data_IF_427371824058
#
_entry.id   IF_427371824058
#
_cell.length_a   1.000
_cell.length_b   1.000
_cell.length_c   1.000
_cell.angle_alpha   90.00
_cell.angle_beta   90.00
_cell.angle_gamma   90.00
#
_symmetry.space_group_name_H-M   'P 1'
#
loop_
_entity.id
_entity.type
_entity.pdbx_description
1 polymer ?
#
# COMPACT_ATOMS: atom_id res chain seq x y z
N UNK A 1 -13.60 11.86 -100.08
CA UNK A 1 -13.13 10.74 -99.40
C UNK A 1 -12.47 10.94 -97.99
N UNK A 2 -12.81 11.93 -97.35
CA UNK A 2 -12.55 12.59 -96.04
C UNK A 2 -13.04 12.04 -94.70
N UNK A 3 -14.12 11.39 -95.33
CA UNK A 3 -14.98 10.63 -94.20
C UNK A 3 -14.39 9.01 -93.45
N UNK A 4 -13.51 8.53 -94.74
CA UNK A 4 -13.11 7.56 -94.30
C UNK A 4 -11.73 6.80 -93.31
N UNK A 5 -11.53 8.39 -93.40
CA UNK A 5 -10.08 8.45 -92.92
C UNK A 5 -10.42 7.73 -90.75
N UNK A 6 -11.25 8.63 -90.50
CA UNK A 6 -11.83 8.56 -89.63
C UNK A 6 -12.02 7.22 -89.07
N UNK A 7 -13.24 6.47 -89.51
CA UNK A 7 -13.32 5.45 -89.27
C UNK A 7 -12.07 4.60 -89.35
N UNK A 8 -10.91 4.26 -89.59
CA UNK A 8 -9.51 3.70 -89.32
C UNK A 8 -8.69 4.29 -88.32
N UNK A 9 -8.76 5.40 -87.61
CA UNK A 9 -8.05 5.91 -86.96
C UNK A 9 -8.97 5.11 -85.53
N UNK A 10 -10.11 5.15 -85.29
CA UNK A 10 -11.15 4.94 -83.93
C UNK A 10 -10.59 2.91 -84.67
N UNK A 11 -11.08 2.71 -85.48
CA UNK A 11 -10.40 1.02 -85.40
C UNK A 11 -9.25 0.99 -84.83
N UNK A 12 -7.82 1.67 -84.84
CA UNK A 12 -6.64 1.92 -84.61
C UNK A 12 -6.43 1.59 -83.02
N UNK A 13 -7.12 3.35 -82.45
CA UNK A 13 -7.33 3.27 -81.21
C UNK A 13 -7.48 1.97 -80.29
N UNK A 14 -9.22 1.79 -80.75
CA UNK A 14 -9.72 0.41 -79.83
C UNK A 14 -8.51 -0.43 -79.44
N UNK A 15 -7.72 -0.83 -80.86
CA UNK A 15 -6.78 -2.27 -80.90
C UNK A 15 -6.12 -2.29 -80.75
N UNK A 16 -5.45 -0.34 -80.26
CA UNK A 16 -4.22 -0.40 -79.22
C UNK A 16 -4.76 -0.59 -77.64
N UNK A 17 -5.92 0.03 -77.30
CA UNK A 17 -6.61 0.17 -75.89
C UNK A 17 -7.05 -1.20 -75.42
N UNK A 18 -7.30 -2.29 -76.28
CA UNK A 18 -7.29 -4.16 -76.03
C UNK A 18 -5.81 -4.37 -75.97
N UNK A 19 -5.39 -3.90 -76.79
CA UNK A 19 -3.32 -4.64 -76.39
C UNK A 19 -2.88 -3.75 -75.27
N UNK A 20 -3.32 -2.77 -74.68
CA UNK A 20 -2.45 -1.70 -73.97
C UNK A 20 -3.41 -2.70 -72.47
N UNK A 21 -4.07 -2.91 -72.64
CA UNK A 21 -5.36 -3.48 -71.59
C UNK A 21 -5.04 -4.89 -70.96
N UNK A 22 -4.75 -5.65 -72.17
CA UNK A 22 -4.11 -6.78 -72.54
C UNK A 22 -2.54 -7.31 -71.83
N UNK A 23 -2.15 -6.46 -71.62
CA UNK A 23 -0.73 -6.31 -71.64
C UNK A 23 -0.71 -6.29 -70.16
N UNK A 24 -1.26 -5.12 -69.68
CA UNK A 24 -1.81 -4.74 -68.07
C UNK A 24 -2.83 -5.78 -67.24
N UNK A 25 -3.39 -5.97 -67.87
CA UNK A 25 -4.22 -7.61 -67.25
C UNK A 25 -3.03 -8.74 -67.34
N UNK A 26 -2.29 -8.92 -68.15
CA UNK A 26 -1.25 -10.03 -67.90
C UNK A 26 -0.15 -9.94 -67.24
N UNK A 27 -0.01 -8.70 -67.08
CA UNK A 27 0.87 -8.36 -65.50
C UNK A 27 0.50 -8.39 -64.39
N UNK A 28 -0.68 -7.87 -64.28
CA UNK A 28 -1.25 -8.03 -62.79
C UNK A 28 -1.82 -9.49 -62.45
N UNK A 29 -1.57 -10.98 -64.05
CA UNK A 29 -1.90 -11.95 -63.60
C UNK A 29 -0.58 -12.79 -62.83
N UNK A 30 0.64 -12.48 -62.81
CA UNK A 30 1.96 -13.22 -62.47
C UNK A 30 1.34 -13.21 -61.49
N UNK A 31 1.17 -14.53 -60.64
CA UNK A 31 0.52 -15.05 -59.38
C UNK A 31 2.36 -14.98 -59.06
N UNK A 32 1.97 -14.25 -57.62
CA UNK A 32 3.45 -14.42 -57.11
C UNK A 32 3.76 -15.56 -56.41
N UNK A 33 4.43 -16.60 -57.57
CA UNK A 33 4.84 -17.76 -57.00
C UNK A 33 5.58 -17.92 -56.27
N UNK A 34 6.21 -16.52 -56.01
CA UNK A 34 7.90 -16.56 -54.65
C UNK A 34 7.24 -15.82 -53.27
N UNK A 35 5.38 -15.79 -53.07
CA UNK A 35 5.06 -15.79 -51.68
C UNK A 35 4.79 -16.47 -51.14
N UNK A 36 4.26 -18.07 -51.68
CA UNK A 36 4.11 -18.83 -50.77
C UNK A 36 5.60 -19.91 -50.06
N UNK A 37 6.28 -19.63 -50.93
CA UNK A 37 8.26 -20.58 -50.77
C UNK A 37 8.93 -19.80 -49.81
N UNK A 38 8.59 -18.15 -49.72
CA UNK A 38 9.16 -17.34 -48.75
C UNK A 38 8.19 -17.54 -47.52
N UNK A 39 6.94 -17.35 -47.88
CA UNK A 39 5.81 -17.70 -46.46
C UNK A 39 6.39 -18.91 -45.66
N UNK A 40 6.34 -20.38 -46.41
CA UNK A 40 6.75 -21.37 -45.53
C UNK A 40 8.24 -21.10 -45.44
N UNK A 41 9.39 -20.84 -45.57
CA UNK A 41 10.52 -20.68 -44.98
C UNK A 41 10.78 -19.69 -44.52
N UNK A 42 9.91 -18.63 -44.23
CA UNK A 42 10.01 -18.12 -42.97
C UNK A 42 9.32 -18.53 -41.70
N UNK A 43 8.05 -19.40 -41.99
CA UNK A 43 7.39 -20.40 -40.93
C UNK A 43 8.08 -21.44 -40.50
N UNK A 44 8.92 -22.21 -40.94
CA UNK A 44 10.21 -23.31 -40.96
C UNK A 44 11.23 -22.53 -40.14
N UNK A 45 11.48 -20.83 -40.64
CA UNK A 45 12.50 -20.14 -39.80
C UNK A 45 11.91 -19.93 -38.18
N UNK A 46 11.04 -19.41 -38.36
CA UNK A 46 10.27 -19.36 -36.76
C UNK A 46 9.94 -20.71 -36.30
N UNK A 47 9.88 -21.45 -36.67
CA UNK A 47 9.30 -22.60 -35.86
C UNK A 47 10.56 -23.02 -35.01
N UNK A 48 12.35 -22.79 -35.67
CA UNK A 48 13.30 -23.24 -35.51
C UNK A 48 13.75 -22.23 -34.28
N UNK A 49 13.21 -20.93 -34.15
CA UNK A 49 13.67 -20.29 -32.86
C UNK A 49 12.52 -20.08 -31.95
N UNK A 50 11.96 -21.17 -31.77
CA UNK A 50 10.60 -21.05 -30.75
C UNK A 50 11.32 -21.53 -29.54
N UNK A 51 12.38 -22.67 -29.50
CA UNK A 51 13.28 -22.72 -27.82
C UNK A 51 13.50 -22.22 -27.37
N UNK A 52 13.89 -20.98 -28.06
CA UNK A 52 14.77 -19.67 -27.59
C UNK A 52 13.69 -18.97 -26.86
N UNK A 53 12.54 -18.58 -27.82
CA UNK A 53 11.30 -17.68 -27.37
C UNK A 53 10.96 -18.51 -25.85
N UNK A 54 10.42 -19.53 -25.85
CA UNK A 54 10.15 -20.39 -25.37
C UNK A 54 11.00 -20.08 -23.76
N UNK A 55 12.04 -20.34 -24.00
CA UNK A 55 13.15 -20.22 -22.96
C UNK A 55 12.97 -18.94 -22.07
N UNK A 56 13.06 -17.50 -23.08
CA UNK A 56 12.55 -16.45 -22.93
C UNK A 56 11.24 -15.91 -21.64
N UNK A 57 10.65 -16.52 -22.42
CA UNK A 57 8.65 -16.28 -22.04
C UNK A 57 8.80 -17.04 -20.60
N UNK A 58 9.33 -18.28 -20.69
CA UNK A 58 9.83 -18.91 -18.84
C UNK A 58 10.34 -18.41 -17.98
N UNK A 59 11.09 -17.65 -18.35
CA UNK A 59 11.97 -16.68 -17.58
C UNK A 59 11.66 -15.43 -16.93
N UNK A 60 10.89 -14.62 -17.86
CA UNK A 60 9.59 -13.89 -17.80
C UNK A 60 8.66 -14.22 -16.88
N UNK A 61 8.10 -15.19 -17.25
CA UNK A 61 7.17 -15.82 -16.35
C UNK A 61 7.18 -16.01 -14.72
N UNK A 62 8.67 -16.59 -14.28
CA UNK A 62 9.63 -16.36 -13.35
C UNK A 62 9.69 -14.86 -12.71
N UNK A 63 10.38 -14.55 -13.48
CA UNK A 63 10.74 -13.05 -12.92
C UNK A 63 9.76 -12.42 -12.71
N UNK A 64 8.59 -12.41 -13.26
CA UNK A 64 7.37 -11.68 -13.01
C UNK A 64 6.31 -12.15 -11.57
N UNK A 65 6.39 -13.58 -11.68
CA UNK A 65 6.15 -14.09 -10.69
C UNK A 65 6.60 -13.81 -9.12
N UNK A 66 8.01 -13.44 -9.20
CA UNK A 66 8.63 -13.14 -8.29
C UNK A 66 8.23 -11.64 -8.16
N UNK A 67 8.44 -10.42 -8.80
CA UNK A 67 8.18 -9.34 -8.85
C UNK A 67 6.58 -9.18 -8.25
N UNK A 68 5.66 -10.14 -8.50
CA UNK A 68 3.94 -9.83 -7.68
C UNK A 68 4.37 -10.33 -6.67
N UNK A 69 4.96 -11.36 -6.22
CA UNK A 69 5.29 -12.14 -4.86
C UNK A 69 5.97 -11.35 -3.85
N UNK A 70 7.27 -10.67 -4.30
CA UNK A 70 7.55 -9.51 -3.58
C UNK A 70 7.24 -8.38 -3.21
N UNK A 71 6.44 -8.18 -3.98
CA UNK A 71 5.72 -6.33 -3.97
C UNK A 71 4.54 -6.81 -2.94
N UNK A 72 3.85 -7.61 -3.05
CA UNK A 72 2.74 -7.95 -1.55
C UNK A 72 3.18 -8.33 -0.53
N UNK A 73 4.53 -9.04 -0.48
CA UNK A 73 4.62 -9.67 1.20
C UNK A 73 5.94 -8.58 1.70
N UNK A 74 6.20 -7.59 0.78
CA UNK A 74 7.04 -5.97 1.30
C UNK A 74 6.56 -4.88 1.72
N UNK A 75 5.00 -5.03 1.59
CA UNK A 75 4.12 -3.69 2.28
C UNK A 75 4.29 -2.66 0.73
N UNK A 76 4.29 -3.11 -0.79
CA UNK A 76 4.38 -2.50 -2.21
C UNK A 76 5.75 -1.67 -2.28
N UNK A 77 6.33 -1.95 -2.10
CA UNK A 77 7.90 -1.60 -2.16
C UNK A 77 9.15 -2.77 -2.34
N UNK A 78 9.72 -2.86 -3.72
CA UNK A 78 10.63 -3.78 -4.52
C UNK A 78 12.37 -2.76 -4.21
N UNK A 79 13.44 -3.73 -3.65
CA UNK A 79 14.36 -2.73 -2.75
C UNK A 79 15.38 -3.23 -4.29
N UNK A 80 16.39 -2.19 -4.45
CA UNK A 80 17.29 -2.21 -5.17
C UNK A 80 18.49 -3.56 -5.33
N UNK A 81 18.52 -3.89 -4.37
CA UNK A 81 19.35 -5.22 -3.87
C UNK A 81 18.70 -6.16 -4.89
N UNK A 82 17.20 -6.40 -4.95
CA UNK A 82 16.18 -7.54 -5.23
C UNK A 82 16.15 -6.91 -6.77
N UNK A 83 16.60 -5.95 -7.44
CA UNK A 83 16.51 -5.24 -8.22
C UNK A 83 14.79 -4.29 -9.15
N UNK A 84 14.66 -4.14 -7.73
CA UNK A 84 13.73 -2.69 -7.66
C UNK A 84 14.41 -1.23 -7.88
N UNK A 85 13.18 -0.17 -7.63
CA UNK A 85 13.38 1.10 -7.75
C UNK A 85 13.62 1.54 -6.09
N UNK A 86 13.33 0.96 -5.24
CA UNK A 86 13.71 1.80 -3.61
C UNK A 86 15.02 1.48 -3.00
N UNK A 87 15.98 2.29 -2.27
CA UNK A 87 16.40 2.01 -1.60
C UNK A 87 16.50 0.92 -0.85
N UNK A 88 17.77 0.33 -0.75
CA UNK A 88 17.80 -0.82 0.23
C UNK A 88 17.46 -0.35 1.56
N UNK A 89 16.39 -0.40 2.79
CA UNK A 89 16.70 0.07 4.04
C UNK A 89 18.20 -0.28 4.74
N UNK A 90 18.35 0.38 5.64
CA UNK A 90 19.68 -0.08 6.27
C UNK A 90 19.17 -0.01 7.70
N UNK A 91 19.88 -0.91 8.87
CA UNK A 91 19.08 -1.45 9.94
C UNK A 91 18.69 -0.47 10.81
N UNK A 92 19.80 0.71 10.82
CA UNK A 92 19.27 1.72 11.81
C UNK A 92 17.55 2.67 11.47
N UNK A 93 17.26 1.72 10.14
CA UNK A 93 15.64 2.12 10.26
C UNK A 93 14.79 1.00 10.08
N UNK A 94 15.01 0.05 11.07
CA UNK A 94 14.05 -1.13 11.74
C UNK A 94 13.61 -0.24 12.40
N UNK A 95 12.07 -0.50 12.70
CA UNK A 95 11.40 0.14 13.64
C UNK A 95 10.94 1.34 12.78
N UNK A 96 10.93 1.94 11.81
CA UNK A 96 10.76 3.11 11.70
C UNK A 96 10.16 3.49 9.94
N UNK A 97 10.92 2.30 9.17
CA UNK A 97 10.70 2.15 7.79
C UNK A 97 9.96 1.32 7.30
N UNK A 98 10.74 0.37 8.01
CA UNK A 98 10.32 -1.23 7.82
C UNK A 98 10.34 -2.13 8.99
N UNK A 99 9.73 -3.33 9.43
CA UNK A 99 10.20 -4.25 10.06
C UNK A 99 10.31 -5.40 9.38
N UNK A 100 11.34 -6.46 9.88
CA UNK A 100 11.84 -7.95 9.39
C UNK A 100 10.53 -8.96 10.00
N UNK A 101 9.69 -9.52 8.91
CA UNK A 101 8.56 -10.19 9.07
C UNK A 101 8.95 -11.57 7.54
N UNK A 102 9.24 -12.79 8.25
CA UNK A 102 9.03 -13.91 7.26
C UNK A 102 10.64 -14.22 6.33
N UNK A 103 11.48 -13.52 7.06
CA UNK A 103 13.01 -12.75 6.30
C UNK A 103 12.59 -12.14 4.90
N UNK A 104 11.57 -11.30 5.03
CA UNK A 104 11.37 -10.16 4.10
C UNK A 104 11.51 -9.11 4.91
N UNK A 105 11.80 -7.74 4.36
CA UNK A 105 11.93 -6.21 5.09
C UNK A 105 10.20 -5.60 4.72
N UNK A 106 9.21 -5.69 5.63
CA UNK A 106 7.86 -5.00 5.39
C UNK A 106 7.68 -3.95 5.44
N UNK A 107 7.26 -3.13 4.38
CA UNK A 107 7.50 -1.21 4.39
C UNK A 107 6.41 -0.96 5.65
N UNK A 108 6.21 -0.19 6.20
CA UNK A 108 4.92 0.28 7.25
C UNK A 108 4.37 1.06 6.10
N UNK A 109 2.64 0.56 6.01
CA UNK A 109 1.99 1.25 5.42
C UNK A 109 1.39 2.17 6.13
N UNK A 110 0.95 1.81 7.51
CA UNK A 110 0.34 2.46 8.51
C UNK A 110 0.92 3.22 9.43
N UNK A 111 1.40 4.25 9.70
CA UNK A 111 2.31 5.15 10.60
C UNK A 111 2.08 5.98 11.52
N UNK A 112 2.23 6.16 12.68
CA UNK A 112 1.73 7.37 13.62
C UNK A 112 1.46 8.60 12.51
N UNK A 113 0.56 9.56 13.30
CA UNK A 113 0.37 10.76 13.02
C UNK A 113 1.46 11.86 12.99
N UNK A 114 1.80 12.36 12.33
CA UNK A 114 2.95 13.37 12.55
C UNK A 114 2.40 14.94 12.33
N UNK A 115 2.79 15.58 13.48
CA UNK A 115 2.62 17.53 13.41
C UNK A 115 0.96 17.50 13.69
N UNK A 116 0.67 18.61 13.52
CA UNK A 116 -0.50 19.53 13.72
C UNK A 116 -1.22 19.51 12.60
N UNK A 117 -2.54 19.36 12.12
CA UNK A 117 -3.28 19.11 10.88
C UNK A 117 -4.26 20.11 11.09
N UNK A 118 -4.05 21.41 10.91
CA UNK A 118 -5.08 22.87 11.24
C UNK A 118 -5.24 22.99 13.15
N UNK A 119 -6.23 23.19 13.26
CA UNK A 119 -6.43 23.71 14.53
C UNK A 119 -7.24 22.63 15.40
N UNK A 120 -7.38 21.14 14.46
CA UNK A 120 -8.46 20.35 15.06
C UNK A 120 -8.43 19.20 15.31
N UNK A 121 -7.02 18.36 14.64
CA UNK A 121 -5.81 17.49 14.76
C UNK A 121 -4.53 17.37 15.69
N UNK A 122 -4.21 16.85 16.50
CA UNK A 122 -2.92 16.89 17.31
C UNK A 122 -2.42 15.32 17.09
N UNK A 123 -1.01 15.24 16.76
CA UNK A 123 -0.39 14.29 17.01
C UNK A 123 0.32 13.98 18.51
N UNK A 124 0.80 14.73 19.44
CA UNK A 124 1.03 14.81 20.69
C UNK A 124 0.12 14.66 21.80
N UNK A 125 0.40 14.31 22.92
CA UNK A 125 -0.55 14.48 24.20
C UNK A 125 0.08 15.81 24.68
N UNK A 126 -1.19 16.64 25.33
CA UNK A 126 -1.86 16.30 26.13
C UNK A 126 -3.47 16.11 24.78
N UNK A 127 -2.72 16.57 23.57
CA UNK A 127 -4.90 17.26 22.63
C UNK A 127 -4.18 16.42 21.68
N UNK A 128 -3.62 14.81 21.67
CA UNK A 128 -3.72 13.83 21.00
C UNK A 128 -5.53 13.26 21.33
N UNK A 129 -6.15 12.83 20.05
CA UNK A 129 -5.93 13.08 18.90
C UNK A 129 -6.48 14.82 18.75
N UNK A 130 -7.28 15.12 19.39
CA UNK A 130 -7.96 16.59 19.33
C UNK A 130 -8.16 16.88 21.51
N UNK A 131 -8.45 18.18 22.14
CA UNK A 131 -8.68 18.66 22.92
C UNK A 131 -9.89 17.98 23.68
N UNK A 132 -10.85 18.01 22.71
CA UNK A 132 -12.71 17.19 22.86
C UNK A 132 -12.64 16.44 22.86
N UNK A 133 -11.94 14.95 22.69
CA UNK A 133 -11.58 13.91 22.36
C UNK A 133 -12.96 12.78 23.13
N UNK A 134 -13.80 12.67 22.76
CA UNK A 134 -14.36 11.94 21.59
C UNK A 134 -15.78 13.59 21.46
N UNK A 135 -15.82 13.82 20.05
CA UNK A 135 -16.98 14.97 20.29
C UNK A 135 -18.12 14.82 20.85
N UNK A 136 -18.35 13.18 21.02
CA UNK A 136 -20.21 12.92 21.85
C UNK A 136 -19.81 11.77 22.39
N UNK A 137 -20.40 11.82 23.60
CA UNK A 137 -20.49 11.07 24.52
C UNK A 137 -21.57 9.86 23.83
N UNK A 138 -22.39 9.92 23.63
CA UNK A 138 -23.63 9.28 23.62
C UNK A 138 -23.70 8.76 21.76
N UNK A 139 -22.83 8.60 20.86
CA UNK A 139 -22.43 8.11 19.52
C UNK A 139 -21.49 6.79 20.07
N UNK A 140 -22.05 5.27 19.42
CA UNK A 140 -21.68 3.91 19.06
C UNK A 140 -20.97 4.39 18.01
N UNK A 141 -20.50 5.75 17.59
CA UNK A 141 -20.67 6.16 15.85
C UNK A 141 -18.91 5.88 15.74
N UNK A 142 -18.57 5.25 14.46
CA UNK A 142 -17.35 5.43 14.48
C UNK A 142 -16.57 6.93 14.00
N UNK A 143 -15.66 6.96 15.15
CA UNK A 143 -14.96 8.16 15.48
C UNK A 143 -13.92 8.42 14.18
N UNK A 144 -14.41 9.11 13.17
CA UNK A 144 -13.13 9.25 11.94
C UNK A 144 -12.46 10.89 12.47
N UNK A 145 -11.37 10.45 11.91
CA UNK A 145 -10.49 11.53 12.38
C UNK A 145 -9.18 11.52 11.64
N UNK A 146 -7.97 12.06 12.13
CA UNK A 146 -6.59 11.55 11.79
C UNK A 146 -5.98 11.10 13.15
N UNK A 147 -5.35 9.93 12.49
CA UNK A 147 -4.96 8.64 13.48
C UNK A 147 -3.70 8.32 13.20
N UNK A 148 -3.22 8.40 11.99
CA UNK A 148 -2.16 8.03 11.79
C UNK A 148 -1.97 8.49 10.16
N UNK A 149 -0.79 7.79 9.61
CA UNK A 149 -0.48 8.71 8.00
C UNK A 149 -0.42 6.99 6.99
N UNK A 150 -1.13 7.09 6.03
CA UNK A 150 -1.02 6.34 4.86
C UNK A 150 0.30 6.36 4.01
N UNK A 151 1.20 5.30 4.05
CA UNK A 151 2.28 5.19 3.58
C UNK A 151 2.54 3.85 2.20
N UNK A 152 1.64 3.88 1.92
CA UNK A 152 1.10 2.95 0.33
C UNK A 152 1.74 4.27 -0.52
N UNK A 153 2.96 2.93 -1.79
CA UNK A 153 2.79 3.58 -2.53
C UNK A 153 1.50 3.61 -4.18
N UNK A 154 1.85 4.42 -4.65
CA UNK A 154 1.05 4.80 -6.01
C UNK A 154 0.72 3.18 -6.46
N UNK A 155 -0.70 2.93 -7.27
CA UNK A 155 -0.60 1.97 -7.99
C UNK A 155 0.15 2.10 -9.32
N UNK A 156 -0.47 3.57 -10.01
CA UNK A 156 -0.01 3.79 -11.48
C UNK A 156 1.07 4.77 -10.99
N UNK A 157 2.26 4.35 -12.86
CA UNK A 157 3.21 5.21 -12.99
C UNK A 157 3.13 6.68 -13.17
N UNK A 158 1.78 6.81 -13.51
CA UNK A 158 1.36 8.83 -14.26
C UNK A 158 1.05 9.33 -12.74
N UNK A 159 0.59 8.44 -11.43
CA UNK A 159 0.53 9.31 -10.23
C UNK A 159 1.72 8.91 -9.56
N UNK A 160 3.09 9.09 -9.80
CA UNK A 160 4.20 9.24 -8.97
C UNK A 160 5.42 8.11 -9.16
N UNK A 161 6.91 8.70 -9.06
CA UNK A 161 7.96 8.19 -8.76
C UNK A 161 7.29 7.10 -7.64
N UNK A 162 7.89 5.84 -8.12
CA UNK A 162 8.20 5.03 -6.74
C UNK A 162 6.44 3.99 -6.82
N UNK A 163 6.00 4.36 -7.86
CA UNK A 163 4.27 3.50 -7.76
C UNK A 163 4.27 1.67 -8.23
N UNK A 164 3.72 1.00 -7.72
CA UNK A 164 4.06 -0.43 -7.47
C UNK A 164 4.14 -0.99 -9.17
N UNK A 165 3.56 -0.16 -10.31
CA UNK A 165 3.67 -0.46 -11.67
C UNK A 165 5.33 -0.36 -11.72
N UNK A 166 5.54 0.87 -11.38
CA UNK A 166 7.09 0.74 -11.80
C UNK A 166 8.27 0.01 -11.19
N UNK A 167 7.69 0.37 -10.11
CA UNK A 167 9.11 -1.35 -9.34
C UNK A 167 8.87 -2.45 -9.63
N UNK A 168 7.84 -2.92 -10.03
CA UNK A 168 7.63 -4.62 -10.69
C UNK A 168 8.21 -3.98 -12.53
N UNK A 169 7.85 -3.33 -13.15
CA UNK A 169 8.82 -3.02 -14.58
C UNK A 169 9.91 -3.07 -14.32
N UNK A 170 10.68 -1.95 -13.11
CA UNK A 170 12.66 -1.84 -13.28
C UNK A 170 12.68 -3.18 -12.75
N UNK A 171 12.08 -4.14 -12.00
CA UNK A 171 12.58 -5.39 -11.21
C UNK A 171 12.49 -6.21 -12.43
N UNK A 172 11.72 -6.72 -12.83
CA UNK A 172 11.65 -8.09 -14.19
C UNK A 172 12.53 -7.57 -15.48
N UNK A 173 13.12 -5.91 -15.90
CA UNK A 173 13.74 -5.58 -16.95
C UNK A 173 15.14 -5.40 -16.14
N UNK A 174 15.34 -5.61 -14.97
CA UNK A 174 16.83 -5.65 -14.12
C UNK A 174 17.06 -7.78 -13.85
N UNK A 175 16.22 -8.01 -13.99
CA UNK A 175 16.40 -9.50 -13.37
C UNK A 175 16.08 -10.86 -14.44
N UNK A 176 15.49 -10.43 -16.03
CA UNK A 176 15.51 -11.02 -17.06
C UNK A 176 16.54 -11.42 -17.69
N UNK A 177 17.50 -10.46 -17.59
CA UNK A 177 18.73 -10.79 -18.13
C UNK A 177 19.62 -11.93 -17.46
N UNK A 178 19.82 -11.75 -15.75
CA UNK A 178 20.42 -12.96 -15.42
C UNK A 178 19.59 -13.91 -15.13
N UNK A 179 18.06 -14.10 -15.64
CA UNK A 179 17.32 -15.32 -15.61
C UNK A 179 17.80 -16.55 -16.70
N UNK A 180 18.30 -15.44 -17.81
CA UNK A 180 18.25 -16.71 -19.38
C UNK A 180 19.79 -16.66 -19.53
N UNK A 181 20.71 -17.76 -20.05
CA UNK A 181 21.58 -17.96 -19.75
C UNK A 181 21.24 -19.22 -21.06
N UNK A 182 21.93 -18.39 -22.38
CA UNK A 182 22.06 -19.21 -23.69
C UNK A 182 23.22 -19.69 -23.93
N UNK A 183 24.17 -19.48 -23.46
CA UNK A 183 26.02 -19.86 -23.75
C UNK A 183 25.91 -22.01 -23.86
N UNK A 184 24.93 -22.41 -23.21
CA UNK A 184 24.78 -23.78 -22.83
C UNK A 184 23.76 -24.44 -23.53
N UNK A 185 22.43 -23.89 -23.62
CA UNK A 185 21.08 -23.87 -24.34
C UNK A 185 20.84 -24.19 -25.57
N UNK A 186 21.56 -23.27 -26.07
CA UNK A 186 21.44 -23.12 -27.82
C UNK A 186 22.52 -23.32 -28.43
N UNK A 187 23.55 -24.20 -28.48
CA UNK A 187 25.04 -24.25 -29.19
C UNK A 187 25.27 -24.16 -30.58
N UNK A 188 23.72 -24.10 -31.58
CA UNK A 188 23.52 -24.25 -32.78
C UNK A 188 22.97 -22.45 -32.89
N UNK A 189 23.22 -21.68 -32.22
CA UNK A 189 22.78 -20.46 -32.34
C UNK A 189 23.91 -19.30 -31.71
N UNK A 190 23.85 -18.62 -32.75
CA UNK A 190 24.86 -17.44 -31.73
C UNK A 190 23.55 -16.46 -31.50
N UNK A 191 23.90 -16.17 -30.38
CA UNK A 191 22.32 -15.07 -29.63
C UNK A 191 23.40 -13.84 -29.13
N UNK A 192 22.66 -12.73 -29.68
CA UNK A 192 23.07 -11.26 -29.67
C UNK A 192 21.84 -10.28 -28.60
N UNK A 193 21.66 -9.88 -27.52
CA UNK A 193 21.05 -9.37 -26.89
C UNK A 193 20.99 -7.87 -26.71
N UNK A 194 20.32 -7.00 -27.06
CA UNK A 194 20.19 -5.78 -26.49
C UNK A 194 19.45 -5.38 -25.01
N UNK A 195 19.38 -4.37 -24.40
CA UNK A 195 18.52 -3.88 -23.25
C UNK A 195 17.40 -3.85 -22.94
N UNK A 196 16.75 -4.68 -22.02
CA UNK A 196 15.41 -5.57 -22.16
C UNK A 196 14.70 -3.94 -20.92
N UNK A 197 13.27 -3.91 -22.07
CA UNK A 197 12.18 -2.96 -21.33
C UNK A 197 11.00 -3.66 -20.63
N UNK A 198 10.36 -3.38 -19.73
CA UNK A 198 9.22 -3.96 -19.63
C UNK A 198 7.97 -3.01 -19.25
N UNK A 199 6.64 -3.51 -19.69
CA UNK A 199 5.65 -2.46 -19.76
C UNK A 199 4.48 -3.74 -18.65
N UNK A 200 4.06 -2.96 -17.62
CA UNK A 200 3.19 -3.71 -16.90
C UNK A 200 1.86 -3.36 -17.01
N UNK A 201 0.90 -3.73 -17.34
CA UNK A 201 -0.78 -3.51 -18.11
C UNK A 201 -1.54 -3.65 -17.31
N UNK A 202 -1.99 -3.33 -16.19
CA UNK A 202 -3.12 -3.14 -15.32
C UNK A 202 -4.08 -2.47 -15.92
N UNK A 203 -5.75 -3.01 -15.72
CA UNK A 203 -6.90 -1.72 -16.24
C UNK A 203 -7.04 -0.72 -14.68
N UNK A 204 -6.93 0.31 -15.96
CA UNK A 204 -6.64 2.05 -14.68
C UNK A 204 -7.89 2.18 -14.87
N UNK A 205 -9.29 2.07 -15.74
CA UNK A 205 -10.62 2.58 -15.50
C UNK A 205 -11.16 1.74 -14.28
N UNK A 206 -11.94 2.66 -13.94
CA UNK A 206 -13.08 1.91 -12.33
C UNK A 206 -13.81 0.84 -13.25
N UNK A 207 -14.26 1.12 -13.97
CA UNK A 207 -15.21 -0.34 -14.92
C UNK A 207 -14.63 -1.23 -15.26
N UNK A 208 -12.75 -0.78 -15.86
CA UNK A 208 -12.80 -2.15 -15.79
C UNK A 208 -11.63 -2.95 -14.89
N UNK A 209 -11.19 -2.01 -13.63
CA UNK A 209 -10.78 -2.76 -12.59
C UNK A 209 -11.99 -3.34 -11.90
N UNK A 210 -13.14 -3.03 -12.05
CA UNK A 210 -14.17 -4.15 -11.28
C UNK A 210 -14.18 -5.82 -12.14
N UNK A 211 -13.82 -5.60 -13.43
CA UNK A 211 -13.76 -6.80 -14.69
C UNK A 211 -12.28 -7.17 -14.22
N UNK A 212 -11.76 -7.00 -13.89
CA UNK A 212 -10.17 -7.37 -13.57
C UNK A 212 -10.18 -8.64 -13.51
N UNK A 213 -9.39 -9.42 -14.39
CA UNK A 213 -9.01 -10.72 -14.03
C UNK A 213 -7.77 -11.22 -14.00
N UNK A 214 -6.86 -10.44 -14.85
CA UNK A 214 -5.10 -10.88 -14.86
C UNK A 214 -4.89 -9.59 -15.31
N UNK A 215 -3.74 -9.08 -15.09
CA UNK A 215 -2.48 -8.42 -15.75
C UNK A 215 -1.51 -9.23 -16.59
N UNK A 216 -0.54 -8.68 -17.16
CA UNK A 216 0.18 -8.51 -18.33
C UNK A 216 1.47 -7.78 -18.15
N UNK A 217 2.51 -8.54 -18.18
CA UNK A 217 3.64 -8.19 -18.53
C UNK A 217 4.34 -8.61 -20.32
N UNK A 218 4.74 -7.66 -20.27
CA UNK A 218 4.89 -7.37 -21.72
C UNK A 218 6.71 -6.56 -22.10
N UNK A 219 7.55 -7.94 -22.55
CA UNK A 219 8.90 -7.70 -22.36
C UNK A 219 8.92 -7.22 -23.74
N UNK A 220 9.88 -6.07 -23.93
CA UNK A 220 10.53 -5.36 -25.77
C UNK A 220 11.75 -5.70 -24.91
N UNK A 221 12.59 -6.54 -25.47
CA UNK A 221 14.18 -6.91 -25.58
C UNK A 221 14.23 -7.72 -27.04
N UNK A 222 15.23 -6.90 -27.62
CA UNK A 222 15.83 -7.47 -28.96
C UNK A 222 16.95 -8.58 -28.57
N UNK A 223 16.49 -9.56 -29.51
CA UNK A 223 17.29 -10.80 -29.74
C UNK A 223 17.84 -10.90 -30.96
N UNK A 224 18.43 -10.85 -31.26
CA UNK A 224 18.99 -11.27 -32.51
C UNK A 224 20.05 -12.57 -32.59
N UNK A 225 19.07 -13.83 -33.55
CA UNK A 225 19.24 -15.13 -33.21
C UNK A 225 20.09 -15.38 -34.87
N UNK A 226 21.24 -15.67 -34.84
CA UNK A 226 22.55 -16.31 -35.82
C UNK A 226 22.37 -17.64 -35.57
N UNK A 227 21.68 -18.27 -36.84
CA UNK A 227 22.11 -20.10 -37.04
C UNK A 227 23.52 -20.07 -37.58
N UNK A 228 24.64 -20.52 -37.59
CA UNK A 228 25.90 -21.45 -37.02
C UNK A 228 25.79 -22.03 -38.80
N UNK A 229 24.95 -22.95 -38.78
CA UNK A 229 25.24 -23.70 -40.26
C UNK A 229 25.01 -22.92 -41.14
N UNK A 230 23.90 -22.36 -41.39
CA UNK A 230 23.38 -21.36 -42.34
C UNK A 230 23.44 -19.69 -42.80
N UNK A 231 23.76 -19.56 -41.56
CA UNK A 231 24.05 -18.05 -41.45
C UNK A 231 22.78 -16.78 -41.50
N UNK A 232 21.70 -17.80 -41.31
CA UNK A 232 20.33 -17.01 -41.16
C UNK A 232 20.13 -16.36 -40.06
N UNK A 233 20.08 -15.41 -39.88
CA UNK A 233 19.42 -14.08 -38.86
C UNK A 233 18.25 -14.11 -38.62
N UNK A 234 17.30 -14.39 -37.35
CA UNK A 234 16.32 -13.83 -36.94
C UNK A 234 16.29 -13.18 -35.94
N UNK A 235 15.00 -12.01 -35.40
CA UNK A 235 15.07 -11.13 -34.70
C UNK A 235 13.95 -11.65 -33.78
N UNK A 236 13.95 -11.26 -32.73
CA UNK A 236 12.72 -11.25 -31.94
C UNK A 236 12.87 -10.30 -30.57
N UNK A 237 11.80 -9.72 -30.74
CA UNK A 237 11.74 -8.37 -29.52
C UNK A 237 10.37 -8.97 -28.40
N UNK A 238 9.33 -8.92 -28.99
CA UNK A 238 8.19 -8.93 -27.84
C UNK A 238 8.04 -10.24 -27.54
N UNK A 239 8.09 -10.33 -26.18
CA UNK A 239 7.72 -12.07 -24.90
C UNK A 239 6.51 -11.03 -23.99
N UNK A 240 5.82 -12.13 -23.95
CA UNK A 240 4.56 -11.61 -23.07
C UNK A 240 4.03 -12.73 -22.09
N UNK A 241 3.83 -12.59 -20.42
CA UNK A 241 3.05 -13.44 -20.10
C UNK A 241 2.04 -12.62 -19.26
N UNK A 242 0.93 -13.70 -18.99
CA UNK A 242 -0.36 -13.21 -18.09
C UNK A 242 -0.68 -14.04 -16.56
N UNK A 243 -0.67 -13.16 -15.73
CA UNK A 243 -0.82 -13.53 -14.45
C UNK A 243 -2.31 -13.83 -14.57
N UNK A 244 -3.01 -14.91 -13.49
CA UNK A 244 -4.98 -14.28 -13.21
C UNK A 244 -4.86 -13.94 -12.09
N UNK A 245 -4.11 -12.81 -11.42
CA UNK A 245 -4.59 -12.11 -10.58
C UNK A 245 -5.40 -10.49 -11.05
N UNK A 246 -5.88 -10.19 -9.67
CA UNK A 246 -6.76 -8.59 -10.52
C UNK A 246 -6.03 -7.85 -9.39
N UNK A 247 -4.85 -7.55 -9.55
CA UNK A 247 -3.47 -7.04 -8.75
C UNK A 247 -4.08 -5.59 -8.70
N UNK A 248 -5.03 -4.63 -9.46
CA UNK A 248 -5.40 -3.65 -9.48
C UNK A 248 -6.87 -3.52 -8.60
N UNK A 249 -7.78 -4.19 -8.13
CA UNK A 249 -8.49 -4.54 -7.31
C UNK A 249 -8.21 -4.52 -5.83
N UNK A 250 -7.25 -5.61 -5.57
CA UNK A 250 -6.41 -5.74 -4.37
C UNK A 250 -5.80 -5.09 -3.99
N UNK A 251 -5.09 -4.42 -4.96
CA UNK A 251 -4.39 -2.91 -4.03
C UNK A 251 -5.52 -2.02 -3.75
N UNK A 252 -6.75 -1.76 -4.56
CA UNK A 252 -7.57 -0.66 -3.68
C UNK A 252 -8.49 -1.48 -2.33
N UNK A 253 -8.38 -2.60 -2.17
CA UNK A 253 -8.75 -3.21 -1.31
C UNK A 253 -7.98 -2.78 -0.15
N UNK A 254 -6.79 -2.85 -0.45
CA UNK A 254 -5.84 -2.89 0.46
C UNK A 254 -5.71 -1.38 0.98
N UNK A 255 -6.04 -0.71 -0.11
CA UNK A 255 -5.70 1.11 0.25
C UNK A 255 -7.09 1.48 1.25
N UNK A 256 -8.16 0.43 0.95
CA UNK A 256 -8.97 1.06 2.04
C UNK A 256 -9.06 0.73 3.20
N UNK A 257 -8.63 -0.68 3.22
CA UNK A 257 -8.16 -1.22 4.62
C UNK A 257 -6.95 0.00 5.40
N UNK A 258 -5.66 0.26 4.49
CA UNK A 258 -5.38 1.10 5.33
C UNK A 258 -5.92 2.63 5.90
N UNK A 259 -6.55 3.27 4.40
CA UNK A 259 -6.89 4.50 4.57
C UNK A 259 -8.06 3.91 5.84
N UNK A 260 -8.71 3.59 6.07
CA UNK A 260 -9.72 3.49 7.05
C UNK A 260 -8.95 3.23 8.51
N UNK A 261 -7.59 2.34 8.63
CA UNK A 261 -6.79 2.02 9.90
C UNK A 261 -6.59 3.42 10.35
N UNK A 262 -5.82 4.52 9.47
CA UNK A 262 -5.31 5.42 9.82
C UNK A 262 -6.62 6.88 10.02
N UNK A 263 -7.56 6.31 9.53
CA UNK A 263 -8.78 7.50 9.55
C UNK A 263 -9.65 7.38 10.80
N UNK A 264 -9.93 5.91 10.92
CA UNK A 264 -10.90 5.51 12.01
C UNK A 264 -10.53 5.42 13.22
N UNK A 265 -10.52 5.04 14.43
CA UNK A 265 -9.73 4.70 15.65
C UNK A 265 -10.40 3.38 16.29
N UNK A 266 -11.21 3.23 15.89
CA UNK A 266 -11.97 2.39 15.86
C UNK A 266 -12.39 0.76 15.01
N UNK A 267 -11.25 1.14 13.54
CA UNK A 267 -11.34 -0.04 12.58
C UNK A 267 -10.83 -1.22 13.05
N UNK A 268 -11.14 -1.95 12.73
CA UNK A 268 -10.67 -3.29 12.81
C UNK A 268 -11.16 -4.44 11.66
N UNK A 269 -9.28 -4.64 10.71
CA UNK A 269 -9.92 -5.56 9.44
C UNK A 269 -10.34 -6.51 9.11
N UNK A 270 -11.97 -6.98 8.72
CA UNK A 270 -12.43 -7.98 8.81
C UNK A 270 -12.18 -8.81 7.85
N UNK A 271 -12.32 -9.88 8.07
CA UNK A 271 -12.42 -11.35 6.86
C UNK A 271 -14.03 -11.24 6.20
N UNK A 272 -13.58 -11.53 4.69
CA UNK A 272 -14.80 -11.30 4.15
C UNK A 272 -15.26 -12.53 3.32
N UNK A 273 -16.35 -12.54 2.64
CA UNK A 273 -16.44 -13.41 1.59
C UNK A 273 -15.14 -13.72 0.34
N UNK A 274 -14.20 -13.09 0.25
CA UNK A 274 -13.45 -12.70 -1.16
C UNK A 274 -11.89 -12.71 -0.53
N UNK A 275 -12.02 -12.42 0.61
CA UNK A 275 -10.57 -12.45 1.02
C UNK A 275 -10.17 -12.76 2.63
N UNK A 276 -9.38 -12.99 3.22
CA UNK A 276 -8.87 -13.27 4.65
C UNK A 276 -7.84 -12.35 5.13
N UNK A 277 -8.35 -11.95 6.06
CA UNK A 277 -7.33 -10.94 6.84
C UNK A 277 -7.41 -11.56 8.24
N UNK A 278 -5.65 -11.94 8.27
CA UNK A 278 -4.78 -12.14 9.61
C UNK A 278 -4.10 -10.85 10.53
N UNK A 279 -3.78 -10.77 11.80
CA UNK A 279 -3.24 -9.79 12.03
C UNK A 279 -2.50 -11.12 13.43
N UNK A 280 -1.32 -10.39 12.50
CA UNK A 280 0.06 -11.07 13.72
C UNK A 280 0.28 -9.94 14.66
N UNK A 281 -0.11 -9.89 15.68
CA UNK A 281 0.31 -8.89 16.97
C UNK A 281 2.11 -8.70 17.44
N UNK A 282 2.21 -7.76 17.50
CA UNK A 282 3.28 -7.61 18.40
C UNK A 282 4.52 -8.05 17.46
N UNK A 283 5.02 -8.18 16.30
CA UNK A 283 5.89 -8.57 15.52
C UNK A 283 7.10 -7.59 16.02
N UNK A 284 7.62 -6.33 15.96
CA UNK A 284 7.99 -5.80 16.44
C UNK A 284 7.61 -4.47 17.08
N UNK A 285 8.26 -4.26 18.71
CA UNK A 285 8.28 -3.49 19.53
C UNK A 285 6.65 -2.74 19.44
N UNK A 286 5.53 -3.92 19.94
CA UNK A 286 3.94 -3.81 19.82
C UNK A 286 4.09 -3.43 18.51
N UNK A 287 4.41 -3.27 17.03
CA UNK A 287 3.85 -3.37 15.86
C UNK A 287 3.51 -4.55 15.16
N UNK A 288 2.79 -4.40 14.48
CA UNK A 288 1.99 -5.30 13.98
C UNK A 288 1.98 -5.61 12.15
N UNK A 289 1.66 -7.00 12.05
CA UNK A 289 1.44 -7.17 10.49
C UNK A 289 -0.10 -7.61 10.19
N UNK A 290 -1.03 -6.88 9.45
CA UNK A 290 -1.85 -7.18 9.08
C UNK A 290 -1.13 -8.09 7.24
N UNK A 291 -1.97 -9.58 7.38
CA UNK A 291 -2.07 -9.97 6.20
C UNK A 291 -3.67 -10.41 5.34
N UNK A 292 -3.14 -10.28 4.39
CA UNK A 292 -4.29 -9.51 3.40
C UNK A 292 -4.17 -10.53 2.37
N UNK A 293 -5.13 -12.15 2.36
CA UNK A 293 -5.08 -13.28 1.30
C UNK A 293 -6.38 -13.17 0.26
N UNK A 294 -6.06 -13.15 -0.56
CA UNK A 294 -7.09 -13.46 -2.22
C UNK A 294 -7.42 -14.81 -1.53
N UNK A 295 -8.96 -15.33 -1.77
CA UNK A 295 -9.53 -16.50 -2.00
C UNK A 295 -9.76 -16.88 -3.34
N UNK A 296 -9.57 -16.33 -4.55
CA UNK A 296 -9.74 -16.45 -5.72
C UNK A 296 -8.63 -16.61 -6.24
N UNK A 297 -7.67 -15.74 -6.52
CA UNK A 297 -6.61 -15.87 -7.12
C UNK A 297 -4.97 -16.40 -6.72
N UNK A 298 -4.49 -17.46 -7.10
CA UNK A 298 -3.56 -17.80 -6.85
C UNK A 298 -2.16 -17.24 -7.61
N UNK A 299 -1.01 -17.25 -6.64
CA UNK A 299 0.44 -17.01 -7.69
C UNK A 299 0.87 -18.42 -6.97
N UNK A 300 1.62 -18.67 -8.13
CA UNK A 300 2.51 -20.34 -7.90
C UNK A 300 1.97 -21.27 -6.87
N UNK A 301 -0.04 -21.71 -7.06
CA UNK A 301 -0.46 -22.30 -6.38
C UNK A 301 -0.61 -21.83 -5.13
N UNK A 302 -0.17 -20.85 -4.68
CA UNK A 302 -1.01 -20.19 -3.33
C UNK A 302 -1.63 -19.41 -3.57
N UNK A 303 -2.32 -18.75 -2.78
CA UNK A 303 -3.54 -17.57 -2.82
C UNK A 303 -1.92 -16.28 -2.26
N UNK A 304 -3.01 -15.31 -3.26
CA UNK A 304 -1.94 -14.11 -3.10
C UNK A 304 -1.76 -12.81 -2.29
N UNK A 305 -0.89 -12.81 -1.20
CA UNK A 305 -0.50 -11.91 -0.10
C UNK A 305 -0.19 -11.11 -0.50
N UNK A 306 -1.10 -9.97 0.49
CA UNK A 306 -0.29 -8.54 0.35
C UNK A 306 -0.37 -8.60 2.14
N UNK A 307 1.16 -7.46 2.54
CA UNK A 307 1.24 -7.83 4.27
C UNK A 307 1.07 -5.49 4.03
N UNK A 308 0.98 -5.76 5.54
CA UNK A 308 0.51 -4.35 5.94
C UNK A 308 1.12 -4.31 7.58
N UNK A 309 2.75 -3.76 7.12
CA UNK A 309 2.94 -3.39 8.33
C UNK A 309 2.48 -2.19 9.28
N UNK A 310 2.19 -2.26 10.37
CA UNK A 310 1.39 -1.21 11.03
C UNK A 310 2.20 -0.98 12.65
N UNK A 311 2.55 0.34 12.50
CA UNK A 311 3.30 0.74 13.33
C UNK A 311 2.63 1.28 14.70
N UNK A 312 3.06 0.86 15.51
CA UNK A 312 2.03 1.35 17.05
C UNK A 312 2.26 2.82 16.94
N UNK A 313 0.88 3.24 17.60
CA UNK A 313 -0.11 4.04 18.05
C UNK A 313 -0.10 4.64 18.72
N UNK A 314 -0.55 6.24 19.39
CA UNK A 314 -0.98 6.18 20.53
C UNK A 314 -1.84 5.89 21.13
N UNK A 315 -2.29 5.70 22.47
CA UNK A 315 -3.73 5.57 22.93
C UNK A 315 -4.41 6.69 22.83
N UNK A 316 -5.66 6.74 22.58
CA UNK A 316 -6.92 7.77 22.51
C UNK A 316 -7.52 8.00 23.90
N UNK A 317 -7.34 9.02 25.19
CA UNK A 317 -7.64 9.32 25.92
C UNK A 317 -8.75 10.06 26.11
N UNK A 318 -10.41 9.76 25.99
CA UNK A 318 -11.82 9.98 26.41
C UNK A 318 -11.73 11.31 27.40
N UNK A 319 -12.41 12.78 27.06
CA UNK A 319 -11.58 13.88 27.81
C UNK A 319 -12.86 13.68 28.95
N UNK A 320 -12.14 13.99 30.18
CA UNK A 320 -12.42 13.65 31.30
C UNK A 320 -13.09 15.42 31.41
N UNK A 321 -14.40 15.38 31.69
CA UNK A 321 -15.16 16.87 32.20
C UNK A 321 -14.60 17.20 33.18
N UNK A 322 -13.94 18.56 33.27
CA UNK A 322 -13.57 19.15 34.00
C UNK A 322 -14.57 20.00 34.82
N UNK A 323 -15.74 20.03 34.32
CA UNK A 323 -17.01 20.79 34.90
C UNK A 323 -17.54 19.45 35.66
N UNK A 324 -17.85 18.45 35.25
CA UNK A 324 -17.79 17.41 36.24
C UNK A 324 -17.00 16.83 37.65
N UNK A 325 -15.82 17.40 37.44
CA UNK A 325 -14.57 17.55 38.42
C UNK A 325 -15.35 18.46 39.46
N UNK A 326 -15.41 19.21 39.20
CA UNK A 326 -15.39 20.90 39.69
C UNK A 326 -16.85 20.46 40.09
N UNK A 327 -18.21 20.19 40.00
CA UNK A 327 -19.09 19.75 40.95
C UNK A 327 -18.89 19.15 42.31
N UNK A 328 -18.16 18.42 42.97
CA UNK A 328 -17.60 17.91 43.78
C UNK A 328 -16.88 18.94 44.56
N UNK A 329 -17.45 18.91 45.68
CA UNK A 329 -16.87 19.65 47.31
C UNK A 329 -16.00 18.36 47.81
N UNK A 330 -14.41 19.27 47.77
CA UNK A 330 -13.47 18.36 48.90
C UNK A 330 -12.74 19.32 49.87
N UNK A 331 -12.28 18.89 50.54
CA UNK A 331 -11.11 19.30 51.77
C UNK A 331 -9.74 18.58 51.09
N UNK A 332 -8.53 19.74 50.68
CA UNK A 332 -7.28 19.35 50.15
C UNK A 332 -6.51 17.93 51.47
N UNK A 333 -6.85 18.54 52.21
CA UNK A 333 -5.61 17.49 53.49
C UNK A 333 -6.59 16.23 53.73
N UNK A 334 -7.45 15.79 53.19
CA UNK A 334 -8.35 14.86 53.22
C UNK A 334 -8.15 13.74 52.34
N UNK A 335 -7.94 14.53 50.92
CA UNK A 335 -8.58 13.30 49.84
C UNK A 335 -7.51 13.47 48.96
N UNK A 336 -7.77 11.83 48.68
CA UNK A 336 -6.38 11.22 48.04
C UNK A 336 -6.94 10.39 46.55
N UNK A 337 -6.40 10.67 45.72
CA UNK A 337 -6.60 9.88 43.61
C UNK A 337 -6.01 9.02 43.28
N UNK A 338 -6.61 7.90 43.33
CA UNK A 338 -6.43 6.59 42.93
C UNK A 338 -7.43 6.15 41.18
N UNK A 339 -6.59 5.27 40.32
CA UNK A 339 -7.56 4.35 39.59
C UNK A 339 -7.07 3.07 39.72
N UNK A 340 -8.63 2.46 40.16
CA UNK A 340 -8.77 1.07 39.98
C UNK A 340 -9.26 0.46 38.62
N UNK A 341 -8.36 -0.03 38.23
CA UNK A 341 -8.98 -0.34 36.83
C UNK A 341 -9.02 0.23 35.72
N UNK A 342 -10.72 0.89 35.30
CA UNK A 342 -11.13 1.73 34.25
C UNK A 342 -11.65 2.97 35.45
N UNK A 343 -11.44 3.31 36.53
CA UNK A 343 -12.50 3.75 37.43
C UNK A 343 -11.09 4.77 37.99
N UNK A 344 -11.55 6.22 38.13
CA UNK A 344 -10.72 7.37 39.00
C UNK A 344 -11.80 7.01 40.23
N UNK A 345 -11.08 7.18 41.61
CA UNK A 345 -11.98 7.20 42.72
C UNK A 345 -10.95 8.31 43.34
N UNK A 346 -11.52 8.51 44.34
CA UNK A 346 -11.31 9.17 45.28
C UNK A 346 -11.57 8.77 46.49
N UNK A 347 -11.01 9.62 47.84
CA UNK A 347 -10.55 8.38 49.61
C UNK A 347 -10.11 9.38 50.35
N UNK A 348 -10.98 9.29 51.04
CA UNK A 348 -11.96 8.53 51.90
C UNK A 348 -13.31 8.88 51.07
N UNK A 349 -14.27 7.71 50.67
CA UNK A 349 -15.73 8.07 49.33
C UNK A 349 -16.55 9.24 50.70
N UNK A 350 -17.00 10.06 49.53
CA UNK A 350 -17.78 11.37 49.92
C UNK A 350 -18.66 10.41 50.74
N UNK A 351 -18.83 11.69 52.13
CA UNK A 351 -20.07 11.09 52.61
C UNK A 351 -21.47 11.24 52.58
N UNK A 352 -21.89 11.52 51.56
CA UNK A 352 -23.14 11.32 50.79
C UNK A 352 -23.12 9.95 50.39
N UNK A 353 -22.51 9.19 50.03
CA UNK A 353 -22.62 7.83 49.40
C UNK A 353 -22.85 7.52 48.26
N UNK A 354 -22.68 8.64 47.23
CA UNK A 354 -22.43 8.61 46.14
C UNK A 354 -20.78 8.35 45.91
N UNK A 355 -21.00 6.80 45.05
CA UNK A 355 -19.55 6.71 44.84
C UNK A 355 -19.04 7.93 43.52
N UNK A 356 -17.62 8.16 43.80
CA UNK A 356 -16.83 8.70 43.00
C UNK A 356 -16.18 7.45 42.14
N UNK A 357 -16.88 7.11 41.39
CA UNK A 357 -15.72 6.30 40.05
C UNK A 357 -16.45 6.97 38.79
N UNK A 358 -15.60 7.73 38.18
CA UNK A 358 -16.07 8.44 36.84
C UNK A 358 -15.01 6.91 36.02
N UNK A 359 -15.71 6.22 35.31
CA UNK A 359 -15.14 5.31 34.26
C UNK A 359 -14.38 5.70 33.00
N UNK A 360 -13.12 5.85 33.32
CA UNK A 360 -11.74 6.18 32.30
C UNK A 360 -12.40 5.30 31.38
N UNK A 361 -11.97 5.80 29.98
CA UNK A 361 -12.33 5.28 28.13
C UNK A 361 -11.11 6.29 27.62
N UNK A 362 -10.24 5.03 27.00
CA UNK A 362 -10.05 5.57 25.94
C UNK A 362 -10.08 4.51 24.80
N UNK A 363 -9.64 4.38 23.55
CA UNK A 363 -9.14 3.80 22.71
C UNK A 363 -7.96 3.79 21.62
N UNK A 364 -7.41 2.60 21.64
CA UNK A 364 -6.16 1.99 20.79
C UNK A 364 -5.97 2.26 19.08
N UNK A 365 -5.44 2.61 18.81
CA UNK A 365 -5.79 2.61 17.14
C UNK A 365 -5.30 1.34 16.49
N UNK A 366 -4.42 0.40 17.15
CA UNK A 366 -4.02 -0.87 17.06
C UNK A 366 -4.72 -2.00 17.99
N UNK A 367 -5.76 -1.96 18.53
CA UNK A 367 -6.48 -2.31 19.34
C UNK A 367 -5.48 -3.27 20.53
N UNK A 368 -4.66 -2.48 20.86
CA UNK A 368 -4.38 -3.09 22.25
C UNK A 368 -4.91 -2.74 23.32
N UNK A 369 -4.31 -3.60 24.50
CA UNK A 369 -4.46 -3.54 26.02
C UNK A 369 -4.15 -2.04 26.41
N UNK A 370 -5.06 -1.70 26.94
CA UNK A 370 -5.43 0.05 27.97
C UNK A 370 -5.15 0.14 29.05
N UNK A 371 -4.06 0.46 29.87
CA UNK A 371 -3.78 0.52 31.68
C UNK A 371 -4.01 2.15 31.82
N UNK A 372 -4.90 2.10 32.82
CA UNK A 372 -4.86 3.88 33.43
C UNK A 372 -3.81 4.04 34.65
N UNK A 373 -3.42 5.34 34.85
CA UNK A 373 -2.75 5.24 36.13
C UNK A 373 -2.53 7.43 36.53
N UNK A 374 -1.87 7.51 37.18
CA UNK A 374 -1.95 8.38 38.09
C UNK A 374 -0.15 9.43 37.78
N UNK A 375 -0.07 10.45 37.24
CA UNK A 375 1.26 10.76 37.33
C UNK A 375 1.22 12.87 38.30
N UNK A 376 1.52 12.97 39.43
CA UNK A 376 2.44 12.09 40.28
C UNK A 376 1.08 10.97 40.83
N UNK A 377 1.57 9.65 41.01
CA UNK A 377 0.41 8.55 41.72
C UNK A 377 -0.37 9.04 43.27
N UNK A 378 0.56 10.17 43.70
CA UNK A 378 -0.35 10.62 45.42
C UNK A 378 0.01 12.27 44.56
N UNK A 379 -1.00 12.85 43.57
CA UNK A 379 -1.09 14.48 43.45
C UNK A 379 -0.63 14.85 45.09
N UNK A 380 0.43 16.20 44.91
CA UNK A 380 1.00 16.60 45.90
C UNK A 380 0.04 18.34 45.66
N UNK A 381 0.13 18.99 46.76
CA UNK A 381 -0.65 20.33 46.29
C UNK A 381 0.57 21.26 45.66
N UNK A 382 0.25 21.49 44.33
CA UNK A 382 1.01 23.07 43.92
C UNK A 382 1.34 23.81 44.91
N UNK A 383 2.46 23.87 45.20
CA UNK A 383 3.41 24.68 46.47
C UNK A 383 3.37 25.99 45.75
N UNK A 384 3.67 26.22 44.32
CA UNK A 384 3.55 27.44 43.88
C UNK A 384 2.16 28.27 43.79
N UNK A 385 1.58 27.42 43.63
CA UNK A 385 -0.11 27.74 43.61
C UNK A 385 -0.87 28.39 44.72
N UNK A 386 -0.20 27.94 46.17
CA UNK A 386 -0.27 28.05 47.41
C UNK A 386 0.54 29.51 48.11
N UNK A 387 1.30 29.73 47.18
CA UNK A 387 2.42 30.72 47.66
C UNK A 387 1.83 32.09 46.97
N UNK A 388 1.44 31.67 45.84
CA UNK A 388 0.50 32.98 44.66
C UNK A 388 -0.97 33.51 45.91
N UNK A 389 -1.28 32.94 46.77
CA UNK A 389 -2.55 33.21 47.27
C UNK A 389 -2.67 32.97 48.82
N UNK A 390 -1.41 33.46 49.62
CA UNK A 390 -1.10 33.51 50.82
C UNK A 390 -2.77 33.79 51.64
N UNK A 391 -3.27 34.85 51.17
CA UNK A 391 -4.58 35.32 51.70
C UNK A 391 -5.73 34.51 51.45
N UNK A 392 -5.40 33.33 50.62
CA UNK A 392 -7.09 32.77 50.29
C UNK A 392 -6.48 31.04 50.02
N UNK A 393 -6.12 30.28 50.59
CA UNK A 393 -5.66 29.09 50.45
C UNK A 393 -6.45 27.89 49.52
N UNK A 394 -8.25 28.18 49.61
CA UNK A 394 -8.63 27.87 48.95
C UNK A 394 -8.75 27.68 47.60
N UNK A 395 -7.42 28.67 46.83
CA UNK A 395 -7.25 28.75 44.95
C UNK A 395 -5.98 27.39 45.31
N UNK A 396 -5.62 27.40 45.91
CA UNK A 396 -4.48 26.11 44.84
C UNK A 396 -5.33 24.63 44.74
N UNK A 397 -5.06 24.28 43.42
CA UNK A 397 -6.24 23.04 43.01
C UNK A 397 -4.82 22.11 42.78
N UNK A 398 -5.24 20.65 43.47
CA UNK A 398 -4.37 19.62 42.81
C UNK A 398 -4.70 19.52 41.53
N UNK A 399 -3.37 18.88 41.17
CA UNK A 399 -2.93 19.06 39.44
C UNK A 399 -2.07 17.52 39.49
N UNK A 400 -2.85 16.60 38.91
CA UNK A 400 -2.67 15.54 38.18
C UNK A 400 -2.69 15.53 37.13
N UNK A 401 -2.20 14.14 36.41
CA UNK A 401 -2.37 13.68 34.56
C UNK A 401 -3.13 12.45 35.04
N UNK A 402 -4.18 12.10 34.42
CA UNK A 402 -5.00 10.36 34.18
C UNK A 402 -4.05 10.27 32.83
N UNK A 403 -3.29 9.18 33.11
CA UNK A 403 -2.41 8.71 31.67
C UNK A 403 -3.23 7.47 31.06
N UNK A 404 -3.55 7.58 29.73
CA UNK A 404 -3.78 5.96 29.31
C UNK A 404 -2.64 5.76 28.40
N UNK A 405 -2.10 4.05 28.90
CA UNK A 405 -1.27 3.57 27.88
C UNK A 405 -1.64 2.04 27.85
N UNK A 406 -1.11 1.71 26.33
CA UNK A 406 -1.08 0.52 25.59
C UNK A 406 0.15 -0.80 26.64
N UNK A 407 1.39 0.27 27.18
CA UNK A 407 2.11 -0.20 27.89
C UNK A 407 4.11 0.01 27.20
N UNK A 408 3.88 0.85 26.19
CA UNK A 408 4.67 1.44 24.93
C UNK A 408 4.81 2.96 25.11
N UNK A 409 3.98 3.31 24.56
CA UNK A 409 2.88 4.66 24.27
C UNK A 409 1.80 5.22 25.60
N UNK A 410 1.91 6.46 25.24
CA UNK A 410 1.11 6.91 26.14
C UNK A 410 0.43 8.38 26.20
N UNK A 411 -0.79 8.16 26.31
CA UNK A 411 -2.25 9.56 26.42
C UNK A 411 -2.15 10.32 27.55
N UNK A 412 -2.04 11.75 27.60
CA UNK A 412 -2.98 12.16 29.25
C UNK A 412 -3.27 13.73 29.10
N UNK A 413 -4.21 13.53 30.25
CA UNK A 413 -4.91 14.48 30.14
C UNK A 413 -4.77 15.24 31.91
N UNK A 414 -4.74 16.53 32.03
CA UNK A 414 -4.37 17.25 32.88
C UNK A 414 -5.53 17.78 33.78
N UNK A 415 -5.86 17.03 34.69
CA UNK A 415 -7.19 17.39 35.63
C UNK A 415 -6.71 18.29 36.98
N UNK A 416 -7.52 19.36 36.84
CA UNK A 416 -7.13 20.62 38.27
C UNK A 416 -8.27 20.07 39.00
N UNK A 417 -8.32 20.32 40.30
CA UNK A 417 -9.30 19.98 41.31
C UNK A 417 -9.16 21.23 42.06
N UNK A 418 -10.28 21.90 41.93
CA UNK A 418 -9.86 23.03 42.72
C UNK A 418 -11.43 22.82 44.17
N UNK A 419 -10.19 22.74 45.19
CA UNK A 419 -11.32 22.38 46.45
C UNK A 419 -12.43 23.60 46.94
N UNK A 420 -13.32 23.39 47.65
CA UNK A 420 -14.45 23.90 47.80
C UNK A 420 -15.52 23.13 49.47
N UNK A 421 -15.15 24.62 49.93
CA UNK A 421 -16.37 24.47 51.41
C UNK A 421 -15.41 23.92 52.47
N UNK A 422 -13.96 24.46 52.67
CA UNK A 422 -12.94 24.14 53.84
C UNK A 422 -13.04 25.17 54.35
N UNK A 423 -14.26 25.29 55.71
CA UNK A 423 -14.00 26.02 56.89
C UNK A 423 -12.64 25.84 57.44
N UNK A 424 -11.71 27.16 57.18
CA UNK A 424 -10.77 26.78 58.14
C UNK A 424 -10.87 26.71 59.60
N UNK A 425 -10.89 25.21 60.40
CA UNK A 425 -11.01 25.41 61.74
C UNK A 425 -10.08 25.44 62.62
#
# INVERSE_FOLDING_TARGET
MKSAQITVFMIIGIVILLGAGLLVYMAMIQPEKTGEEKVAAQALRQAAVQPVRDYITSCLDIVSSDALEFIGKQGGRLYVSQGGTVPDPVVSQLGSVYLDYDELRVSYSVLPPEGTVGSLFFSAPPDYPWPDFPVSADSNESVIGFFGLAALPPLYRKHGKGSLQEQMETYVSNNIARCVDFSDKFPGYEIITGEPSTLMVIAENITHLRAEEYISFVLDWPVEIKEKGTGAEIFLNDFKTTFPVAFGRIYYTVKEIVDAEVSNISYEPETTVNYFITIDKNVYNRDDVVIYQDKKYNLNARPYEFRIARKNRLPALYRIDQKEINKFAYCVDAVRFSVDGKKLRASPDLEDGDPFPWNLTAVDPDNDEITFRLDPRNPEVDEYAVALYADNPSKGGLIFKVIASDGDLQDFQRIRIIPKGCEAD
#
